data_IF_691955698896
#
_entry.id   IF_691955698896
#
_cell.length_a   1.000
_cell.length_b   1.000
_cell.length_c   1.000
_cell.angle_alpha   90.00
_cell.angle_beta   90.00
_cell.angle_gamma   90.00
#
_symmetry.space_group_name_H-M   'P 1'
#
loop_
_entity.id
_entity.type
_entity.pdbx_description
1 polymer ?
#
# COMPACT_ATOMS: atom_id res chain seq x y z
N UNK A 1 13.47 2.59 26.83
CA UNK A 1 12.44 2.63 25.73
C UNK A 1 10.75 2.61 26.60
N UNK A 2 9.63 3.52 26.78
CA UNK A 2 8.40 3.45 27.03
C UNK A 2 7.56 2.29 27.02
N UNK A 3 7.63 1.37 27.54
CA UNK A 3 6.77 0.13 27.46
C UNK A 3 5.40 0.59 27.20
N UNK A 4 5.06 0.64 26.12
CA UNK A 4 3.56 0.81 25.44
C UNK A 4 2.82 -0.15 26.43
N UNK A 5 1.19 0.10 26.75
CA UNK A 5 0.38 -0.95 27.18
C UNK A 5 0.15 -1.70 25.21
N UNK A 6 -0.55 -2.80 25.33
CA UNK A 6 -0.16 -3.65 24.01
C UNK A 6 -1.17 -3.24 23.10
N UNK A 7 -2.22 -2.44 23.90
CA UNK A 7 -2.78 -2.06 22.56
C UNK A 7 -2.91 -0.87 22.28
N UNK A 8 -1.45 0.18 22.31
CA UNK A 8 -1.19 1.22 21.51
C UNK A 8 -0.59 0.75 20.20
N UNK A 9 0.35 -0.34 19.98
CA UNK A 9 0.87 -0.66 19.26
C UNK A 9 -0.31 -0.99 18.09
N UNK A 10 -0.92 -1.96 18.74
CA UNK A 10 -2.01 -2.54 17.69
C UNK A 10 -3.33 -1.02 17.32
N UNK A 11 -3.52 -0.19 18.09
CA UNK A 11 -4.31 1.26 17.34
C UNK A 11 -3.27 1.95 16.92
N UNK A 12 -1.60 2.12 16.83
CA UNK A 12 -1.03 2.50 15.60
C UNK A 12 -0.61 2.07 14.39
N UNK A 13 -0.63 0.89 14.16
CA UNK A 13 -0.82 -0.55 12.89
C UNK A 13 -2.11 -0.38 12.56
N UNK A 14 -3.00 -0.57 13.22
CA UNK A 14 -4.27 -0.18 12.52
C UNK A 14 -4.98 0.94 12.16
N UNK A 15 -4.22 2.49 12.65
CA UNK A 15 -4.91 3.88 12.32
C UNK A 15 -3.78 4.60 11.41
N UNK A 16 -2.66 4.59 12.05
CA UNK A 16 -1.58 6.05 11.90
C UNK A 16 -0.88 5.12 10.68
N UNK A 17 -0.30 3.92 11.05
CA UNK A 17 0.54 3.77 9.61
C UNK A 17 0.01 3.20 8.34
N UNK A 18 -1.06 2.68 8.28
CA UNK A 18 -1.78 2.95 7.31
C UNK A 18 -2.15 3.82 6.27
N UNK A 19 -2.67 4.76 7.14
CA UNK A 19 -2.36 6.33 6.35
C UNK A 19 -1.47 6.85 5.73
N UNK A 20 -0.63 6.77 6.87
CA UNK A 20 0.99 7.00 6.55
C UNK A 20 1.70 6.77 4.90
N UNK A 21 1.36 4.89 5.34
CA UNK A 21 1.90 4.04 3.97
C UNK A 21 1.25 4.60 3.11
N UNK A 22 -0.31 4.22 2.84
CA UNK A 22 -0.83 4.82 1.30
C UNK A 22 -0.60 5.85 1.44
N UNK A 23 -0.70 6.91 1.59
CA UNK A 23 -0.09 8.48 1.24
C UNK A 23 0.73 7.94 0.22
N UNK A 24 2.16 7.66 1.41
CA UNK A 24 3.59 7.49 0.00
C UNK A 24 3.38 6.23 -0.54
N UNK A 25 3.24 5.18 -0.78
CA UNK A 25 3.35 4.28 -1.83
C UNK A 25 2.01 4.87 -2.77
N UNK A 26 0.67 4.39 -2.35
CA UNK A 26 -0.38 4.25 -2.92
C UNK A 26 -1.07 5.82 -3.69
N UNK A 27 -0.33 7.23 -2.78
CA UNK A 27 -0.02 7.99 -3.43
C UNK A 27 0.95 8.64 -4.92
N UNK A 28 2.24 7.58 -4.26
CA UNK A 28 3.25 7.74 -5.82
C UNK A 28 2.55 7.03 -7.05
N UNK A 29 1.82 6.17 -6.72
CA UNK A 29 0.99 4.60 -7.88
C UNK A 29 0.04 6.02 -8.15
N UNK A 30 -0.74 6.52 -7.78
CA UNK A 30 -1.83 7.82 -8.24
C UNK A 30 -0.86 8.30 -9.26
N UNK A 31 0.15 9.43 -8.81
CA UNK A 31 1.29 10.25 -9.43
C UNK A 31 1.57 9.31 -10.95
N UNK A 32 1.54 8.76 -10.47
CA UNK A 32 2.29 7.42 -11.94
C UNK A 32 1.03 7.45 -13.19
N UNK A 33 0.13 6.98 -12.19
CA UNK A 33 -0.58 6.69 -13.02
C UNK A 33 -1.60 7.75 -13.94
N UNK A 34 -1.33 8.79 -13.21
CA UNK A 34 -1.95 10.59 -13.70
C UNK A 34 -1.15 10.96 -14.81
N UNK A 35 0.43 10.94 -14.42
CA UNK A 35 1.77 11.32 -15.59
C UNK A 35 1.41 10.03 -16.48
N UNK A 36 1.05 8.61 -16.72
CA UNK A 36 0.43 8.03 -17.55
C UNK A 36 -0.58 8.29 -18.79
N UNK A 37 -1.81 8.75 -17.87
CA UNK A 37 -2.59 9.56 -18.59
C UNK A 37 -2.55 10.60 -19.53
N UNK A 38 -1.80 11.72 -18.90
CA UNK A 38 -1.68 12.80 -19.04
C UNK A 38 -0.29 12.74 -20.58
N UNK A 39 0.38 11.76 -20.64
CA UNK A 39 1.36 11.83 -21.48
C UNK A 39 1.40 10.85 -22.69
N UNK A 40 0.05 9.89 -22.85
CA UNK A 40 0.06 9.07 -23.98
C UNK A 40 -1.39 8.79 -24.18
N UNK A 41 -2.17 8.80 -25.04
CA UNK A 41 -3.78 8.30 -25.41
C UNK A 41 -2.67 7.14 -25.96
N UNK A 42 -2.04 6.10 -25.62
CA UNK A 42 -1.83 4.76 -25.74
C UNK A 42 -2.37 3.95 -25.01
N UNK A 43 -3.72 3.29 -25.08
CA UNK A 43 -3.71 2.43 -24.10
C UNK A 43 -2.63 1.44 -23.29
N UNK A 44 -2.10 0.82 -24.05
CA UNK A 44 -1.07 -0.19 -23.74
C UNK A 44 0.20 0.66 -22.97
N UNK A 45 0.57 1.90 -23.56
CA UNK A 45 1.60 2.63 -22.88
C UNK A 45 1.08 2.94 -21.31
N UNK A 46 0.06 3.61 -21.23
CA UNK A 46 -0.75 4.09 -19.83
C UNK A 46 -0.88 2.31 -19.10
N UNK A 47 -1.17 1.04 -19.72
CA UNK A 47 -1.09 0.23 -18.67
C UNK A 47 0.45 -0.26 -18.27
N UNK A 48 1.19 -0.27 -19.37
CA UNK A 48 2.57 -0.78 -18.93
C UNK A 48 3.36 0.06 -17.51
N UNK A 49 2.89 1.68 -17.89
CA UNK A 49 3.46 2.04 -16.89
C UNK A 49 2.29 2.46 -15.71
N UNK A 50 1.35 1.82 -15.72
CA UNK A 50 0.18 1.56 -14.52
C UNK A 50 0.78 0.60 -13.86
N UNK A 51 1.04 -1.07 -14.72
CA UNK A 51 1.62 -2.09 -14.19
C UNK A 51 2.91 -1.75 -13.37
N UNK A 52 3.92 -1.14 -13.87
CA UNK A 52 5.41 -0.77 -13.81
C UNK A 52 5.17 -0.03 -12.05
N UNK A 53 4.06 0.53 -12.57
CA UNK A 53 4.36 1.88 -10.80
C UNK A 53 3.65 0.36 -10.27
N UNK A 54 2.49 -0.17 -10.19
CA UNK A 54 1.92 -0.99 -8.97
C UNK A 54 3.11 -1.87 -8.59
N UNK A 55 3.57 -2.54 -9.38
CA UNK A 55 4.72 -3.64 -8.78
C UNK A 55 5.82 -3.35 -8.22
N UNK A 56 6.31 -2.20 -8.83
CA UNK A 56 7.71 -1.52 -8.40
C UNK A 56 7.07 -0.74 -6.90
N UNK A 57 6.16 -0.31 -6.74
CA UNK A 57 5.80 0.19 -5.47
C UNK A 57 5.30 -0.90 -4.64
N UNK A 58 4.73 -1.70 -5.18
CA UNK A 58 4.32 -2.90 -4.36
C UNK A 58 5.65 -3.67 -3.61
N UNK A 59 6.55 -3.85 -4.83
CA UNK A 59 8.18 -4.40 -4.32
C UNK A 59 8.63 -3.80 -3.45
N UNK A 60 9.22 -2.49 -3.28
CA UNK A 60 9.56 -1.53 -2.54
C UNK A 60 8.41 -1.35 -0.93
N UNK A 61 7.52 -1.73 -1.04
CA UNK A 61 6.33 -1.93 0.16
C UNK A 61 7.08 -2.98 0.55
N UNK A 62 6.83 -4.31 -0.01
CA UNK A 62 6.92 -5.59 0.72
C UNK A 62 9.10 -5.62 1.42
N UNK A 63 10.05 -4.73 0.60
CA UNK A 63 11.24 -4.99 0.97
C UNK A 63 11.43 -4.07 2.26
N UNK A 64 10.97 -3.02 2.74
CA UNK A 64 11.16 -2.43 4.22
C UNK A 64 10.73 -3.48 5.14
N UNK A 65 9.64 -4.19 4.69
CA UNK A 65 9.16 -5.19 6.02
C UNK A 65 9.77 -6.48 6.58
N UNK A 66 11.21 -6.26 5.61
CA UNK A 66 12.08 -7.63 5.64
C UNK A 66 12.57 -7.49 7.05
N UNK A 67 12.55 -6.14 7.37
CA UNK A 67 13.78 -6.26 9.33
C UNK A 67 12.73 -7.06 10.16
N UNK A 68 11.31 -7.31 9.88
CA UNK A 68 10.47 -8.09 10.54
C UNK A 68 10.40 -9.52 10.38
N UNK A 69 10.56 -10.01 9.17
CA UNK A 69 10.70 -11.18 8.66
C UNK A 69 10.16 -11.44 6.95
N UNK A 70 10.65 -12.60 6.40
CA UNK A 70 10.69 -12.62 5.28
C UNK A 70 9.28 -13.32 4.47
N UNK A 71 8.63 -13.54 5.50
CA UNK A 71 6.79 -13.98 5.62
C UNK A 71 6.26 -12.82 5.70
N UNK A 72 6.48 -11.75 6.29
CA UNK A 72 6.43 -10.45 6.64
C UNK A 72 6.69 -10.13 5.40
N UNK A 73 7.20 -9.67 4.73
CA UNK A 73 7.76 -8.90 3.35
C UNK A 73 7.16 -9.36 2.23
N UNK A 74 6.94 -10.71 2.22
CA UNK A 74 6.12 -11.08 1.31
C UNK A 74 4.84 -10.80 1.03
N UNK A 75 4.00 -11.31 2.15
CA UNK A 75 2.63 -10.39 2.68
C UNK A 75 2.10 -9.34 2.42
N UNK A 76 3.09 -8.68 3.03
CA UNK A 76 3.44 -6.71 2.56
C UNK A 76 3.10 -6.58 1.00
N UNK A 77 4.21 -7.60 0.21
CA UNK A 77 4.39 -7.57 -1.34
C UNK A 77 3.05 -7.73 -1.47
N UNK A 78 2.67 -8.25 -1.28
CA UNK A 78 1.30 -9.38 -1.93
C UNK A 78 -0.03 -8.42 -1.81
N UNK A 79 -0.03 -7.61 -0.40
CA UNK A 79 -1.22 -7.17 -0.42
C UNK A 79 -1.27 -5.63 -0.46
N UNK A 80 -0.01 -4.96 -0.95
CA UNK A 80 0.40 -4.16 -1.59
C UNK A 80 0.29 -3.65 -2.98
N UNK A 81 0.38 -4.45 -3.51
CA UNK A 81 -0.76 -5.31 -4.80
C UNK A 81 -2.01 -5.25 -4.79
N UNK A 82 -2.79 -5.57 -3.83
CA UNK A 82 -4.15 -5.47 -4.00
C UNK A 82 -4.72 -4.35 -3.13
N UNK A 83 -3.99 -3.55 -2.43
CA UNK A 83 -4.20 -2.23 -1.96
C UNK A 83 -3.92 -1.44 -3.34
N UNK A 84 -2.88 -1.41 -3.79
CA UNK A 84 -2.58 -0.77 -5.46
C UNK A 84 -4.00 -0.88 -6.05
N UNK A 85 -4.87 -2.12 -6.44
CA UNK A 85 -5.64 -2.05 -7.14
C UNK A 85 -7.19 -1.59 -7.16
N UNK A 86 -6.92 -2.12 -5.08
CA UNK A 86 -8.46 -1.04 -4.86
C UNK A 86 -7.96 0.53 -5.11
N UNK A 87 -6.74 1.24 -4.73
CA UNK A 87 -6.57 2.48 -5.15
C UNK A 87 -6.96 3.11 -6.92
N UNK A 88 -6.72 1.97 -7.73
CA UNK A 88 -6.70 2.77 -8.91
C UNK A 88 -7.86 2.34 -9.45
N UNK A 89 -8.84 1.12 -8.68
CA UNK A 89 -10.02 0.71 -9.24
C UNK A 89 -10.99 1.79 -8.65
N UNK A 90 -10.90 2.14 -7.48
CA UNK A 90 -11.58 3.25 -6.51
C UNK A 90 -11.77 4.12 -6.91
N UNK A 91 -10.24 5.39 -8.09
CA UNK A 91 -9.84 6.20 -7.83
C UNK A 91 -9.79 7.10 -6.53
N UNK A 92 -9.46 6.49 -5.35
CA UNK A 92 -9.45 6.55 -3.97
C UNK A 92 -8.06 6.48 -2.84
N UNK A 93 -7.24 7.29 -2.38
CA UNK A 93 -6.62 6.47 -1.60
C UNK A 93 -7.16 6.01 0.07
N UNK A 94 -8.45 6.90 -0.42
CA UNK A 94 -9.23 6.13 1.36
C UNK A 94 -9.36 4.95 1.05
N UNK A 95 -10.35 4.09 -0.09
CA UNK A 95 -10.41 2.84 -0.03
C UNK A 95 -9.04 2.02 0.16
N UNK A 96 -7.92 2.80 -0.49
CA UNK A 96 -6.97 1.37 -0.01
C UNK A 96 -6.64 1.99 1.50
N UNK A 97 -6.76 2.99 2.13
CA UNK A 97 -6.26 3.07 3.80
C UNK A 97 -7.19 2.62 4.69
N UNK A 98 -8.96 2.31 4.26
CA UNK A 98 -9.59 1.80 4.82
C UNK A 98 -9.11 0.12 4.78
N UNK A 99 -8.60 -0.28 3.25
CA UNK A 99 -9.11 -1.63 3.09
C UNK A 99 -7.36 -2.21 4.01
N UNK A 100 -6.43 -1.54 4.18
CA UNK A 100 -5.35 -1.48 4.95
C UNK A 100 -5.62 -1.62 6.48
N UNK A 101 -6.01 -0.67 6.60
CA UNK A 101 -6.59 -0.66 7.80
C UNK A 101 -7.34 -2.07 8.44
N UNK A 102 -7.65 -2.37 8.12
CA UNK A 102 -8.89 -3.27 8.40
C UNK A 102 -7.97 -4.81 8.26
N UNK A 103 -7.24 -4.46 7.16
CA UNK A 103 -6.03 -5.87 7.21
C UNK A 103 -4.94 -6.25 8.40
N UNK A 104 -4.60 -4.91 8.81
CA UNK A 104 -3.71 -4.83 9.85
C UNK A 104 -5.07 -5.10 11.01
N UNK A 105 -5.87 -4.47 11.52
CA UNK A 105 -6.88 -4.97 12.32
C UNK A 105 -7.16 -6.29 12.79
N UNK A 106 -7.39 -6.63 11.57
CA UNK A 106 -7.61 -8.58 11.53
C UNK A 106 -6.59 -9.23 12.16
N UNK A 107 -5.58 -9.01 11.55
CA UNK A 107 -3.75 -9.17 11.83
C UNK A 107 -3.78 -9.49 13.47
N UNK A 108 -4.40 -8.27 13.79
CA UNK A 108 -4.25 -8.42 15.73
C UNK A 108 -5.32 -8.96 16.39
N UNK A 109 -6.43 -9.42 15.95
CA UNK A 109 -7.10 -10.00 16.53
C UNK A 109 -7.04 -11.59 15.90
N UNK A 110 -6.65 -11.81 14.93
CA UNK A 110 -6.52 -13.35 14.82
C UNK A 110 -4.82 -14.02 15.16
#
# INVERSE_FOLDING_TARGET
MIDAPGWVPAVFFATYAPVAEEIGYRGALMVAVAVGAASTSNRWVRGTITAAALIGTSWVFGLVHLDWSLLNAVSAGVSGVIFGVVAIASRSLWAAIVAHALFNALAFIL
#
